data_IF_314837431904
#
_entry.id   IF_314837431904
#
_cell.length_a   1.000
_cell.length_b   1.000
_cell.length_c   1.000
_cell.angle_alpha   90.00
_cell.angle_beta   90.00
_cell.angle_gamma   90.00
#
_symmetry.space_group_name_H-M   'P 1'
#
loop_
_entity.id
_entity.type
_entity.pdbx_description
1 polymer ?
#
# COMPACT_ATOMS: atom_id res chain seq x y z
N UNK A 1 -0.56 10.92 12.05
CA UNK A 1 0.16 10.27 12.67
C UNK A 1 -0.39 8.48 11.82
N UNK A 2 0.33 7.44 10.94
CA UNK A 2 -0.39 6.26 11.16
C UNK A 2 0.20 5.80 11.92
N UNK A 3 -0.59 4.29 12.48
CA UNK A 3 -0.27 3.50 13.12
C UNK A 3 0.36 2.40 12.46
N UNK A 4 -0.35 1.62 11.85
CA UNK A 4 -0.50 0.22 11.48
C UNK A 4 -1.39 0.16 10.24
N UNK A 5 -1.14 -0.60 9.24
CA UNK A 5 -1.82 -1.41 8.22
C UNK A 5 -1.91 -2.87 8.28
N UNK A 6 -3.27 -3.33 7.68
CA UNK A 6 -3.62 -4.61 8.40
C UNK A 6 -4.18 -5.27 7.05
N UNK A 7 -4.36 -6.12 6.27
CA UNK A 7 -4.64 -6.81 5.34
C UNK A 7 -5.20 -8.07 5.72
N UNK A 8 -6.13 -8.28 6.47
CA UNK A 8 -6.48 -10.12 6.81
C UNK A 8 -6.02 -10.93 6.03
N UNK A 9 -6.52 -10.83 4.65
CA UNK A 9 -6.62 -11.66 3.68
C UNK A 9 -5.42 -12.17 3.68
N UNK A 10 -3.99 -11.59 3.69
CA UNK A 10 -2.94 -11.99 3.54
C UNK A 10 -1.94 -12.18 4.69
N UNK A 11 -2.65 -12.08 5.98
CA UNK A 11 -1.96 -12.15 7.04
C UNK A 11 -1.09 -10.76 7.08
N UNK A 12 -1.01 -9.49 6.91
CA UNK A 12 -0.43 -8.41 7.36
C UNK A 12 -0.78 -7.77 8.50
N UNK A 13 0.13 -7.35 9.42
CA UNK A 13 -0.25 -6.36 10.26
C UNK A 13 1.19 -6.01 10.53
N UNK A 14 1.37 -4.51 9.97
CA UNK A 14 2.58 -3.92 10.42
C UNK A 14 2.30 -2.53 10.64
N UNK A 15 3.27 -1.98 11.25
CA UNK A 15 3.50 -0.48 11.52
C UNK A 15 3.62 0.38 10.27
N UNK A 16 3.55 1.39 10.24
CA UNK A 16 3.25 2.54 8.81
C UNK A 16 4.56 3.70 9.56
N UNK A 17 5.82 3.98 9.06
CA UNK A 17 6.52 4.67 8.84
C UNK A 17 6.08 5.88 7.62
N UNK A 18 6.73 6.85 8.34
CA UNK A 18 6.75 8.00 7.39
C UNK A 18 7.80 8.03 6.12
N UNK A 19 8.16 8.12 4.98
CA UNK A 19 8.45 7.68 3.96
C UNK A 19 8.95 6.83 3.38
N UNK A 20 9.11 6.30 1.95
CA UNK A 20 9.65 5.06 1.47
C UNK A 20 11.10 5.04 1.32
N UNK A 21 12.15 5.72 1.76
CA UNK A 21 13.66 5.03 1.92
C UNK A 21 13.72 3.87 2.51
N UNK A 22 15.11 3.00 2.07
CA UNK A 22 14.92 1.85 2.23
C UNK A 22 15.38 2.14 4.08
N UNK A 23 16.00 2.43 4.74
CA UNK A 23 16.05 2.62 5.91
C UNK A 23 14.57 2.39 6.76
N UNK A 24 13.58 3.38 6.14
CA UNK A 24 12.51 3.22 6.67
C UNK A 24 11.92 2.24 6.40
N UNK A 25 11.52 1.77 5.20
CA UNK A 25 10.99 0.40 5.00
C UNK A 25 11.58 -0.87 5.91
N UNK A 26 12.26 -0.94 6.03
CA UNK A 26 12.95 -1.58 7.30
C UNK A 26 12.22 -1.77 8.44
N UNK A 27 11.23 -0.80 8.92
CA UNK A 27 10.63 -0.58 10.07
C UNK A 27 9.52 -0.92 9.91
N UNK A 28 8.54 -1.23 8.36
CA UNK A 28 7.44 -1.82 8.38
C UNK A 28 6.64 -0.95 7.06
N UNK A 29 5.35 -0.53 6.76
CA UNK A 29 5.24 -0.13 5.54
C UNK A 29 5.20 1.32 5.50
N UNK A 30 5.94 1.65 3.98
CA UNK A 30 6.72 3.41 4.18
C UNK A 30 5.12 3.91 3.50
N UNK A 31 4.71 4.99 4.18
CA UNK A 31 3.96 5.78 2.91
C UNK A 31 4.41 6.99 2.44
N UNK A 32 4.10 7.34 1.50
CA UNK A 32 4.41 7.87 0.48
C UNK A 32 3.76 9.38 0.45
N UNK A 33 5.02 10.17 1.20
CA UNK A 33 4.73 11.73 1.72
C UNK A 33 4.08 12.39 0.78
N UNK A 34 4.14 12.22 -0.04
CA UNK A 34 3.46 13.74 -1.78
C UNK A 34 1.96 12.83 -1.96
N UNK A 35 1.69 11.55 -1.39
CA UNK A 35 0.67 10.90 -1.34
C UNK A 35 -0.09 11.37 -0.47
N UNK A 36 -2.10 11.22 -0.75
CA UNK A 36 -3.03 11.84 0.21
C UNK A 36 -2.48 11.02 1.21
N UNK A 37 -3.87 11.81 2.06
CA UNK A 37 -4.06 11.07 3.56
C UNK A 37 -4.82 10.14 3.79
N UNK A 38 -5.12 9.53 4.18
CA UNK A 38 -6.28 8.38 4.22
C UNK A 38 -7.34 8.91 5.28
N UNK A 39 -8.90 8.84 4.26
CA UNK A 39 -9.65 9.42 3.68
C UNK A 39 -9.99 10.76 3.11
N UNK A 40 -8.96 11.48 2.43
CA UNK A 40 -8.78 12.38 1.93
C UNK A 40 -9.06 12.46 0.18
N UNK A 41 -9.70 12.74 -0.34
CA UNK A 41 -9.50 12.98 -1.84
C UNK A 41 -8.21 12.85 -2.27
N UNK A 42 -8.26 11.51 -3.51
CA UNK A 42 -6.90 11.26 -3.70
C UNK A 42 -6.06 10.38 -3.47
N UNK A 43 -4.91 9.66 -4.24
CA UNK A 43 -4.47 8.60 -4.17
C UNK A 43 -3.87 8.31 -2.99
N UNK A 44 -3.89 7.48 -2.04
CA UNK A 44 -3.05 7.17 -0.53
C UNK A 44 -1.87 5.86 -1.16
N UNK A 45 -0.65 6.23 -1.07
CA UNK A 45 0.50 5.43 -1.52
C UNK A 45 0.94 4.80 -0.04
N UNK A 46 1.57 3.16 -0.53
CA UNK A 46 1.98 2.28 0.58
C UNK A 46 3.18 1.74 -0.14
N UNK A 47 4.17 1.99 0.40
CA UNK A 47 5.65 1.46 -0.28
C UNK A 47 5.87 0.09 0.76
N UNK A 48 6.29 -1.08 0.77
CA UNK A 48 6.91 -2.21 1.24
C UNK A 48 7.81 -2.89 0.41
N UNK A 49 8.66 -3.66 1.69
CA UNK A 49 9.64 -4.66 0.98
C UNK A 49 9.10 -6.20 0.97
N UNK A 50 9.50 -6.81 0.20
CA UNK A 50 9.09 -8.11 -0.49
C UNK A 50 10.10 -9.11 0.31
N UNK A 51 11.65 -8.60 0.75
CA UNK A 51 11.94 -9.65 1.17
C UNK A 51 12.56 -9.34 2.85
N UNK A 52 13.21 -7.66 3.36
CA UNK A 52 13.54 -8.34 5.20
C UNK A 52 12.39 -8.53 5.91
N UNK A 53 11.08 -8.09 5.53
CA UNK A 53 9.91 -8.74 6.38
C UNK A 53 8.94 -8.77 5.69
N UNK A 54 9.12 -9.25 4.11
CA UNK A 54 8.22 -9.63 3.80
C UNK A 54 6.47 -9.42 3.26
N UNK A 55 6.44 -7.80 4.08
CA UNK A 55 5.05 -7.68 4.98
C UNK A 55 4.02 -7.67 3.40
N UNK A 56 4.91 -7.21 2.37
CA UNK A 56 3.98 -7.33 0.66
C UNK A 56 4.21 -8.32 -0.13
N UNK A 57 4.85 -9.89 0.17
CA UNK A 57 5.30 -10.67 -0.58
C UNK A 57 3.78 -11.39 -1.21
N UNK A 58 2.28 -10.90 -0.32
CA UNK A 58 1.37 -12.00 -0.71
C UNK A 58 0.82 -10.84 -1.71
N UNK A 59 0.72 -9.94 -1.76
CA UNK A 59 0.19 -8.46 -2.56
C UNK A 59 -0.72 -9.14 -3.68
N UNK A 60 0.43 -10.24 -4.84
CA UNK A 60 -0.44 -11.12 -5.46
C UNK A 60 -1.73 -12.00 -5.67
N UNK A 61 -1.83 -12.39 -4.21
CA UNK A 61 -2.87 -12.86 -4.15
C UNK A 61 -4.29 -12.37 -3.35
N UNK A 62 -4.16 -10.89 -3.47
CA UNK A 62 -5.32 -10.31 -3.31
C UNK A 62 -6.35 -10.33 -4.04
N UNK A 63 -7.54 -9.97 -4.14
CA UNK A 63 -8.38 -10.65 -4.75
C UNK A 63 -9.59 -8.85 -4.86
N UNK A 64 -10.42 -8.88 -5.34
CA UNK A 64 -11.27 -7.70 -5.73
C UNK A 64 -12.43 -8.37 -4.75
N UNK A 65 -12.51 -7.39 -3.37
CA UNK A 65 -13.21 -7.74 -2.15
C UNK A 65 -12.56 -7.65 -0.92
N UNK A 66 -10.99 -8.11 -0.96
CA UNK A 66 -10.60 -8.12 0.26
C UNK A 66 -10.21 -6.38 0.72
N UNK A 67 -10.11 -6.77 1.98
CA UNK A 67 -10.53 -5.39 2.57
C UNK A 67 -8.77 -5.04 3.40
N UNK A 68 -8.64 -3.52 3.20
CA UNK A 68 -7.17 -3.27 3.72
C UNK A 68 -7.62 -2.20 4.88
N UNK A 69 -6.77 -2.29 5.94
CA UNK A 69 -7.55 -1.06 7.61
C UNK A 69 -6.41 -0.43 7.45
N UNK A 70 -6.34 0.99 7.82
CA UNK A 70 -5.42 1.61 7.67
C UNK A 70 -5.73 2.49 9.25
N UNK A 71 -4.79 2.00 10.25
CA UNK A 71 -5.06 2.48 11.75
C UNK A 71 -4.41 3.95 11.30
N UNK A 72 -5.11 5.20 11.84
CA UNK A 72 -4.32 6.47 12.13
C UNK A 72 -4.57 6.57 13.99
N UNK A 73 -3.76 7.82 14.11
CA UNK A 73 -3.97 8.17 15.49
C UNK A 73 -5.16 8.46 16.36
N UNK A 74 -6.05 8.53 15.26
CA UNK A 74 -7.57 9.21 15.77
C UNK A 74 -8.46 8.24 15.29
N UNK A 75 -8.51 7.77 13.79
CA UNK A 75 -9.67 6.65 13.48
C UNK A 75 -8.91 5.64 12.44
N UNK A 76 -10.06 4.87 11.88
CA UNK A 76 -9.83 3.57 11.25
C UNK A 76 -10.14 4.08 9.76
N UNK A 77 -9.76 3.69 8.93
CA UNK A 77 -10.20 4.00 7.32
C UNK A 77 -9.88 2.30 6.41
N UNK A 78 -11.13 2.23 6.27
CA UNK A 78 -11.06 0.75 5.19
C UNK A 78 -11.82 0.84 3.84
N UNK A 79 -10.45 0.23 2.87
CA UNK A 79 -10.21 0.54 1.51
C UNK A 79 -10.78 -1.12 1.30
N UNK A 80 -11.27 -1.45 0.19
CA UNK A 80 -11.75 -2.81 -0.85
C UNK A 80 -11.27 -2.48 -2.34
N UNK A 81 -9.86 -3.67 -1.76
CA UNK A 81 -9.30 -3.97 -2.80
C UNK A 81 -10.21 -4.01 -4.09
N UNK A 82 -10.09 -3.61 -5.58
CA UNK A 82 -10.31 -3.78 -6.65
C UNK A 82 -9.36 -4.45 -7.70
N UNK A 83 -8.33 -4.52 -7.25
CA UNK A 83 -7.42 -5.25 -8.28
C UNK A 83 -5.86 -5.34 -8.30
N UNK A 84 -4.88 -5.76 -8.81
CA UNK A 84 -3.50 -5.38 -9.18
C UNK A 84 -2.81 -5.52 -10.44
N UNK A 85 -2.42 -4.64 -10.84
CA UNK A 85 -1.33 -4.92 -11.78
C UNK A 85 0.13 -4.55 -11.98
N UNK A 86 0.33 -5.43 -12.78
CA UNK A 86 2.55 -5.09 -12.97
C UNK A 86 2.62 -4.22 -13.66
N UNK A 87 3.46 -3.29 -13.35
CA UNK A 87 4.26 -2.43 -13.80
C UNK A 87 5.14 -2.13 -14.16
N UNK A 88 6.16 -1.47 -14.83
CA UNK A 88 7.39 -1.22 -14.96
C UNK A 88 7.75 -0.08 -13.83
N UNK A 89 9.52 -0.17 -13.28
CA UNK A 89 9.45 0.39 -12.07
C UNK A 89 9.28 1.91 -12.43
N UNK A 90 9.48 2.25 -13.57
CA UNK A 90 9.54 3.64 -14.28
C UNK A 90 8.20 4.40 -14.78
N UNK A 91 7.00 3.90 -14.53
CA UNK A 91 5.49 3.72 -14.40
C UNK A 91 5.31 4.44 -13.29
N UNK A 92 5.54 5.97 -12.71
CA UNK A 92 4.81 6.90 -11.81
C UNK A 92 3.58 7.21 -12.04
N UNK A 93 3.17 7.15 -13.33
CA UNK A 93 1.70 7.25 -12.82
C UNK A 93 0.46 6.38 -11.72
N UNK A 94 1.07 6.01 -11.45
CA UNK A 94 0.68 4.92 -10.24
C UNK A 94 0.32 5.72 -9.15
N UNK A 95 1.29 6.81 -9.15
CA UNK A 95 1.48 7.53 -7.72
C UNK A 95 0.43 8.65 -7.83
N UNK A 96 0.20 9.08 -9.66
CA UNK A 96 -0.91 9.94 -9.68
C UNK A 96 -1.89 10.43 -8.41
N UNK A 97 -2.52 11.73 -7.93
CA UNK A 97 -3.70 11.70 -7.36
C UNK A 97 -4.62 11.52 -8.60
N UNK A 98 -6.28 10.21 -7.78
CA UNK A 98 -7.30 10.05 -8.07
C UNK A 98 -8.35 10.81 -7.91
N UNK A 99 -9.36 11.01 -8.76
CA UNK A 99 -10.53 12.09 -8.26
C UNK A 99 -11.61 11.17 -6.99
N UNK A 100 -11.03 10.62 -6.21
CA UNK A 100 -11.67 10.10 -5.16
C UNK A 100 -11.06 8.91 -4.24
N UNK A 101 -11.17 8.67 -3.40
CA UNK A 101 -10.17 8.17 -1.77
C UNK A 101 -10.22 6.90 -2.22
N UNK A 102 -8.63 6.81 -2.58
CA UNK A 102 -8.18 5.42 -3.43
C UNK A 102 -6.76 5.23 -2.58
N UNK A 103 -6.41 3.94 -2.03
CA UNK A 103 -5.17 3.41 -1.80
C UNK A 103 -4.53 2.24 -2.75
N UNK A 104 -3.43 2.65 -3.05
CA UNK A 104 -2.48 2.25 -3.75
C UNK A 104 -1.39 1.39 -3.21
N UNK A 105 -0.94 0.10 -3.55
CA UNK A 105 0.01 -0.65 -2.69
C UNK A 105 0.81 -0.90 -3.56
N UNK A 106 2.09 -0.47 -3.29
CA UNK A 106 3.33 -1.04 -3.98
C UNK A 106 3.90 -1.96 -3.59
N UNK A 107 5.18 -3.04 -4.21
CA UNK A 107 6.45 -3.88 -3.99
C UNK A 107 6.92 -4.02 -5.09
N UNK A 108 8.23 -4.63 -5.03
CA UNK A 108 8.69 -5.23 -5.82
C UNK A 108 8.50 -6.70 -6.12
N UNK A 109 8.48 -6.67 -7.75
CA UNK A 109 8.30 -7.97 -7.89
C UNK A 109 9.07 -8.51 -9.45
N UNK A 110 9.57 -9.32 -9.71
CA UNK A 110 9.42 -10.66 -9.43
C UNK A 110 10.18 -10.69 -8.07
N UNK A 111 9.78 -11.60 -6.78
CA UNK A 111 10.74 -12.04 -5.62
C UNK A 111 12.09 -11.80 -6.43
N UNK A 112 12.87 -11.21 -5.44
CA UNK A 112 14.20 -11.23 -5.19
C UNK A 112 15.08 -10.75 -6.85
N UNK A 113 14.48 -10.22 -7.87
CA UNK A 113 14.52 -9.80 -9.14
C UNK A 113 13.97 -8.32 -9.49
N UNK A 114 13.12 -8.17 -9.09
CA UNK A 114 12.41 -6.64 -8.95
C UNK A 114 12.82 -6.03 -10.07
N UNK A 115 12.42 -6.97 -11.53
CA UNK A 115 12.45 -6.01 -12.72
C UNK A 115 10.97 -5.43 -12.66
N UNK A 116 9.83 -5.28 -12.19
CA UNK A 116 8.58 -4.52 -12.06
C UNK A 116 8.16 -4.38 -10.90
N UNK A 117 6.83 -3.87 -10.87
CA UNK A 117 6.49 -3.09 -9.28
C UNK A 117 4.92 -4.25 -9.79
N UNK A 118 4.28 -4.98 -8.45
CA UNK A 118 3.34 -5.25 -8.36
C UNK A 118 2.41 -3.68 -7.55
N UNK A 119 1.27 -3.53 -8.55
CA UNK A 119 0.79 -2.10 -7.57
C UNK A 119 -0.88 -2.85 -7.58
N UNK A 120 -1.12 -2.91 -6.07
CA UNK A 120 -2.73 -3.10 -5.75
C UNK A 120 -3.22 -1.67 -5.63
N UNK A 121 -4.54 -1.62 -6.14
CA UNK A 121 -5.33 -0.70 -6.06
C UNK A 121 -6.70 -0.74 -5.23
N UNK A 122 -7.03 -0.12 -4.74
CA UNK A 122 -8.23 0.05 -3.80
C UNK A 122 -9.05 1.20 -3.27
N UNK A 123 -10.28 0.87 -3.37
CA UNK A 123 -11.21 2.65 -3.24
C UNK A 123 -11.90 2.30 -1.23
N UNK A 124 -11.92 3.76 -0.77
CA UNK A 124 -12.02 3.56 0.44
C UNK A 124 -13.81 3.34 0.36
N UNK A 125 -14.21 2.57 1.66
CA UNK A 125 -15.47 2.38 2.12
C UNK A 125 -15.32 2.72 3.09
N UNK A 126 -15.36 3.20 3.95
CA UNK A 126 -15.48 3.47 5.09
C UNK A 126 -14.13 4.11 6.11
N UNK A 127 -14.92 4.89 6.75
CA UNK A 127 -13.72 5.65 7.98
C UNK A 127 -14.13 6.14 9.22
#
# INVERSE_FOLDING_TARGET
MFRRLSIPAIGVDAPVVHGVEPENLRLGVGHYQESANPGERGNLVFAGHNDIYEVFRYLADLKPGDEVAVYTASQSYRYVIRGWRLVEPTDVAVLEPTADPTITLISCYPYLVDTQRIVVYGDLVGG
#
